data_IF_076757706442
#
_entry.id   IF_076757706442
#
_cell.length_a   1.000
_cell.length_b   1.000
_cell.length_c   1.000
_cell.angle_alpha   90.00
_cell.angle_beta   90.00
_cell.angle_gamma   90.00
#
_symmetry.space_group_name_H-M   'P 1'
#
loop_
_entity.id
_entity.type
_entity.pdbx_description
1 polymer ?
#
# COMPACT_ATOMS: atom_id res chain seq x y z
N UNK A 1 1.25 -0.94 -30.41
CA UNK A 1 0.65 -1.95 -30.38
C UNK A 1 1.63 -3.04 -29.19
N UNK A 2 3.02 -2.98 -29.99
CA UNK A 2 3.88 -3.59 -28.59
C UNK A 2 4.14 -3.36 -27.57
N UNK A 3 3.89 -1.96 -27.30
CA UNK A 3 4.06 -1.34 -25.74
C UNK A 3 3.51 -1.79 -24.79
N UNK A 4 1.47 -2.05 -25.87
CA UNK A 4 0.49 -1.99 -24.62
C UNK A 4 0.94 -3.52 -24.34
N UNK A 5 1.32 -4.40 -25.22
CA UNK A 5 1.73 -5.85 -24.50
C UNK A 5 2.63 -5.79 -23.82
N UNK A 6 3.64 -4.97 -24.07
CA UNK A 6 5.06 -5.08 -22.94
C UNK A 6 4.46 -4.49 -21.80
N UNK A 7 3.55 -3.36 -21.78
CA UNK A 7 2.98 -2.92 -20.43
C UNK A 7 2.19 -4.11 -19.66
N UNK A 8 1.13 -4.66 -20.21
CA UNK A 8 0.57 -5.86 -19.30
C UNK A 8 1.39 -6.52 -18.91
N UNK A 9 2.54 -7.39 -19.20
CA UNK A 9 3.31 -8.30 -19.04
C UNK A 9 3.91 -7.85 -17.92
N UNK A 10 4.48 -6.28 -18.03
CA UNK A 10 5.09 -5.98 -16.82
C UNK A 10 4.14 -5.89 -15.30
N UNK A 11 2.71 -5.81 -16.14
CA UNK A 11 1.83 -5.55 -15.04
C UNK A 11 1.47 -6.82 -14.73
N UNK A 12 1.57 -7.78 -15.09
CA UNK A 12 1.42 -9.08 -14.71
C UNK A 12 1.59 -9.61 -13.34
N UNK A 13 0.22 -10.23 -12.74
CA UNK A 13 0.43 -10.51 -11.27
C UNK A 13 2.14 -11.10 -10.77
N UNK A 14 2.41 -10.68 -9.68
CA UNK A 14 3.34 -11.03 -9.21
C UNK A 14 3.53 -12.62 -8.22
N UNK A 15 4.07 -13.36 -8.42
CA UNK A 15 4.13 -14.68 -7.46
C UNK A 15 3.51 -14.23 -5.86
N UNK A 16 4.35 -13.28 -5.51
CA UNK A 16 4.21 -12.83 -3.45
C UNK A 16 3.20 -12.40 -3.46
N UNK A 17 1.87 -11.82 -4.40
CA UNK A 17 0.89 -11.22 -4.47
C UNK A 17 0.78 -10.27 -3.68
N UNK A 18 1.17 -8.90 -4.39
CA UNK A 18 1.07 -7.25 -3.86
C UNK A 18 0.19 -6.84 -4.19
N UNK A 19 -0.90 -7.29 -3.55
CA UNK A 19 -1.93 -6.32 -3.86
C UNK A 19 -2.04 -4.95 -3.36
N UNK A 20 -3.14 -4.03 -3.80
CA UNK A 20 -2.84 -2.49 -2.66
C UNK A 20 -4.12 -2.86 -2.07
N UNK A 21 -3.70 -2.26 -1.05
CA UNK A 21 -5.09 -2.04 0.10
C UNK A 21 -5.42 -0.32 0.12
N UNK A 22 -6.80 -0.14 -0.03
CA UNK A 22 -7.57 1.40 0.02
C UNK A 22 -6.70 1.53 1.99
N UNK A 23 -6.97 3.14 2.24
CA UNK A 23 -7.08 3.55 3.57
C UNK A 23 -8.08 2.80 4.72
N UNK A 24 -9.10 2.62 4.08
CA UNK A 24 -10.27 1.93 4.28
C UNK A 24 -9.76 0.19 5.29
N UNK A 25 -9.61 -0.35 4.09
CA UNK A 25 -8.51 -1.58 4.68
C UNK A 25 -7.34 -1.77 5.12
N UNK A 26 -6.68 -0.65 5.32
CA UNK A 26 -5.37 -0.11 6.01
C UNK A 26 -6.04 -0.44 7.47
N UNK A 27 -6.85 0.82 7.54
CA UNK A 27 -7.35 0.82 9.25
C UNK A 27 -7.87 -0.63 9.47
N UNK A 28 -8.53 -1.50 8.53
CA UNK A 28 -9.32 -2.51 9.28
C UNK A 28 -8.15 -3.13 9.75
N UNK A 29 -6.70 -3.39 9.01
CA UNK A 29 -5.71 -4.24 9.06
C UNK A 29 -4.88 -3.62 10.23
N UNK A 30 -4.36 -2.68 10.60
CA UNK A 30 -3.51 -1.68 11.10
C UNK A 30 -4.72 -1.53 13.04
N UNK A 31 -6.22 -0.96 12.97
CA UNK A 31 -6.74 -0.75 13.97
C UNK A 31 -6.18 0.73 13.76
N UNK A 32 -5.53 1.38 13.14
CA UNK A 32 -4.96 3.18 13.49
C UNK A 32 -6.62 3.70 13.18
N UNK A 33 -6.54 4.98 13.44
CA UNK A 33 -8.16 6.10 12.77
C UNK A 33 -6.80 6.35 11.16
N UNK A 34 -7.53 6.90 10.47
CA UNK A 34 -7.44 7.84 9.65
C UNK A 34 -6.36 8.99 9.57
N UNK A 35 -6.46 9.47 10.77
CA UNK A 35 -5.69 10.59 11.37
C UNK A 35 -3.71 9.55 11.86
N UNK A 36 -4.24 8.96 12.26
CA UNK A 36 -2.81 8.46 12.86
C UNK A 36 -2.30 7.61 11.90
N UNK A 37 -2.65 7.40 10.62
CA UNK A 37 -2.06 6.88 9.42
C UNK A 37 -0.78 7.69 9.02
N UNK A 38 -1.96 9.36 9.31
CA UNK A 38 -1.38 10.03 8.36
C UNK A 38 -0.22 10.86 9.08
N UNK A 39 -0.02 11.12 10.60
CA UNK A 39 0.58 11.75 11.18
C UNK A 39 1.69 10.74 11.50
N UNK A 40 1.38 8.95 11.16
CA UNK A 40 2.62 8.52 10.94
C UNK A 40 3.49 8.52 9.62
N UNK A 41 2.87 8.20 8.51
CA UNK A 41 3.19 8.88 7.35
C UNK A 41 3.99 10.38 7.30
N UNK A 42 3.61 11.08 8.42
CA UNK A 42 4.41 12.62 8.16
C UNK A 42 5.73 11.99 8.95
N UNK A 43 5.32 11.19 10.08
CA UNK A 43 6.62 11.32 10.64
C UNK A 43 8.02 10.13 10.28
N UNK A 44 7.39 9.77 9.17
CA UNK A 44 8.44 8.75 8.41
C UNK A 44 7.94 7.01 9.51
N UNK A 45 7.08 6.94 10.21
CA UNK A 45 6.99 5.85 10.96
C UNK A 45 5.62 4.87 10.45
N UNK A 46 5.32 5.31 9.24
CA UNK A 46 4.39 4.11 8.36
C UNK A 46 4.85 4.39 7.09
N UNK A 47 4.82 3.20 6.42
CA UNK A 47 4.70 3.00 4.84
C UNK A 47 4.04 4.23 3.80
N UNK A 48 4.67 4.15 3.11
CA UNK A 48 4.27 5.63 1.72
C UNK A 48 2.92 4.76 1.29
N UNK A 49 2.30 5.90 1.08
CA UNK A 49 0.99 5.84 0.14
C UNK A 49 1.31 5.88 -1.59
N UNK A 50 0.70 4.84 -2.01
CA UNK A 50 0.87 5.12 -4.10
C UNK A 50 0.01 6.10 -4.33
N UNK A 51 0.11 6.36 -5.04
CA UNK A 51 -0.32 7.43 -5.68
C UNK A 51 -1.65 6.60 -7.24
N UNK A 52 -2.46 5.97 -7.34
CA UNK A 52 -3.05 5.74 -7.99
C UNK A 52 -3.86 6.25 -9.36
N UNK A 53 -4.54 7.59 -8.87
CA UNK A 53 -4.50 8.83 -9.51
C UNK A 53 -5.34 9.88 -9.33
N UNK A 54 -5.91 11.06 -9.71
CA UNK A 54 -6.18 12.01 -9.00
C UNK A 54 -7.32 11.90 -7.91
N UNK A 55 -6.70 12.17 -6.58
CA UNK A 55 -7.58 11.80 -5.65
C UNK A 55 -7.38 9.81 -4.97
N UNK A 56 -6.91 9.29 -5.69
CA UNK A 56 -6.72 7.76 -5.29
C UNK A 56 -5.16 7.19 -4.50
N UNK A 57 -5.45 6.60 -3.41
CA UNK A 57 -4.09 6.32 -2.93
C UNK A 57 -4.80 4.96 -2.52
N UNK A 58 -3.32 4.41 -2.41
CA UNK A 58 -3.51 3.18 -1.44
C UNK A 58 -1.86 2.92 -0.98
N UNK A 59 -1.70 1.67 -0.52
CA UNK A 59 -0.81 0.92 -0.22
C UNK A 59 -0.10 -0.12 -0.58
N UNK A 60 0.77 -0.30 -0.39
CA UNK A 60 1.19 -1.80 -0.98
C UNK A 60 1.13 -2.64 0.25
N UNK A 61 0.22 -3.70 0.05
CA UNK A 61 -0.43 -4.68 1.15
C UNK A 61 1.04 -5.31 2.19
N UNK A 62 2.30 -5.55 0.98
CA UNK A 62 3.08 -6.48 1.65
C UNK A 62 4.22 -5.19 2.36
N UNK A 63 3.88 -3.74 2.27
CA UNK A 63 4.90 -2.94 2.90
C UNK A 63 3.51 -3.06 4.42
N UNK A 64 2.49 -2.99 4.49
CA UNK A 64 2.09 -2.89 5.52
C UNK A 64 2.02 -4.15 6.19
N UNK A 65 2.06 -5.14 5.90
CA UNK A 65 1.99 -6.19 6.28
C UNK A 65 3.96 -5.95 7.27
N UNK A 66 4.39 -6.11 6.62
CA UNK A 66 5.81 -5.48 7.25
C UNK A 66 5.87 -5.12 8.54
N UNK A 67 5.47 -3.78 7.92
CA UNK A 67 4.93 -2.81 9.83
C UNK A 67 3.95 -3.36 10.17
N UNK A 68 3.20 -4.02 10.33
CA UNK A 68 3.00 -4.72 11.16
C UNK A 68 3.36 -5.76 12.20
N UNK A 69 4.00 -6.75 11.49
CA UNK A 69 4.98 -7.37 11.93
C UNK A 69 6.27 -7.33 12.78
N UNK A 70 6.60 -5.54 12.90
CA UNK A 70 7.66 -4.50 12.77
C UNK A 70 6.96 -4.33 14.48
N UNK A 71 6.13 -4.04 14.78
CA UNK A 71 5.66 -3.49 16.42
C UNK A 71 5.71 -4.73 16.51
N UNK A 72 6.33 -3.96 18.54
CA UNK A 72 6.47 -4.50 19.64
C UNK A 72 5.15 -5.52 20.10
N UNK A 73 5.42 -6.65 20.20
CA UNK A 73 4.20 -6.94 21.04
C UNK A 73 3.44 -6.62 22.96
#
# INVERSE_FOLDING_TARGET
MSDLFAYAQRQAPQPTDDELWSMKIVRMKTGLSRASVYKYMALGLFPRQRHLGPGRVAWRASDVRTWIDSRPE
#
